data_IF_694264049172
#
_entry.id   IF_694264049172
#
_cell.length_a   1.000
_cell.length_b   1.000
_cell.length_c   1.000
_cell.angle_alpha   90.00
_cell.angle_beta   90.00
_cell.angle_gamma   90.00
#
_symmetry.space_group_name_H-M   'P 1'
#
loop_
_entity.id
_entity.type
_entity.pdbx_description
1 polymer ?
#
# COMPACT_ATOMS: atom_id res chain seq x y z
N UNK A 1 37.39 -32.86 -12.24
CA UNK A 1 36.86 -31.43 -12.71
C UNK A 1 35.48 -31.15 -12.15
N UNK A 2 35.01 -30.32 -11.50
CA UNK A 2 34.18 -30.05 -10.49
C UNK A 2 33.59 -29.30 -10.85
N UNK A 3 31.94 -29.26 -11.81
CA UNK A 3 31.13 -28.26 -12.27
C UNK A 3 30.34 -27.35 -11.25
N UNK A 4 30.85 -25.82 -11.10
CA UNK A 4 30.30 -25.33 -10.05
C UNK A 4 28.61 -25.03 -10.44
N UNK A 5 27.44 -25.49 -9.90
CA UNK A 5 26.30 -25.53 -10.36
C UNK A 5 26.26 -23.73 -10.28
N UNK A 6 25.22 -22.92 -10.91
CA UNK A 6 24.74 -21.88 -11.54
C UNK A 6 23.91 -21.63 -10.13
N UNK A 7 24.23 -20.79 -9.24
CA UNK A 7 23.45 -20.06 -8.33
C UNK A 7 22.67 -19.15 -8.81
N UNK A 8 21.45 -19.35 -9.43
CA UNK A 8 20.30 -18.46 -9.86
C UNK A 8 20.21 -17.83 -8.64
N UNK A 9 20.78 -16.72 -8.80
CA UNK A 9 20.47 -15.82 -7.16
C UNK A 9 19.44 -14.50 -8.02
N UNK A 10 18.52 -14.81 -8.23
CA UNK A 10 17.10 -14.11 -8.39
C UNK A 10 16.32 -14.21 -7.22
N UNK A 11 16.55 -13.32 -6.30
CA UNK A 11 15.96 -13.12 -5.46
C UNK A 11 14.68 -12.17 -6.11
N UNK A 12 13.35 -12.49 -5.67
CA UNK A 12 12.34 -11.62 -6.21
C UNK A 12 12.09 -10.22 -5.47
N UNK A 13 12.22 -9.08 -6.27
CA UNK A 13 11.77 -7.95 -5.91
C UNK A 13 10.61 -7.69 -5.53
N UNK A 14 10.24 -8.06 -4.40
CA UNK A 14 9.11 -7.08 -3.63
C UNK A 14 8.75 -5.86 -3.91
N UNK A 15 8.23 -5.30 -4.79
CA UNK A 15 7.67 -3.98 -5.02
C UNK A 15 6.26 -3.80 -4.21
N UNK A 16 6.91 -2.80 -2.85
CA UNK A 16 6.09 -2.83 -1.90
C UNK A 16 5.33 -0.79 -2.13
N UNK A 17 4.17 -1.09 -2.95
CA UNK A 17 3.52 0.20 -2.67
C UNK A 17 2.74 0.87 -1.47
N UNK A 18 2.98 1.66 -1.38
CA UNK A 18 2.39 2.30 -0.06
C UNK A 18 1.86 3.81 -0.20
N UNK A 19 0.49 3.91 0.03
CA UNK A 19 -0.34 5.08 -0.10
C UNK A 19 -1.09 5.56 1.15
N UNK A 20 -0.82 6.50 1.12
CA UNK A 20 -1.69 7.34 2.61
C UNK A 20 -3.08 7.59 1.99
N UNK A 21 -4.16 7.48 2.93
CA UNK A 21 -5.39 8.27 2.62
C UNK A 21 -6.10 8.58 3.92
N UNK A 22 -6.70 9.87 3.64
CA UNK A 22 -7.43 10.68 4.98
C UNK A 22 -8.44 9.54 5.62
N UNK A 23 -8.89 9.88 6.70
CA UNK A 23 -10.04 8.98 7.56
C UNK A 23 -11.23 9.40 6.84
N UNK A 24 -11.48 10.58 6.65
CA UNK A 24 -12.77 11.44 6.13
C UNK A 24 -12.93 10.94 5.17
N UNK A 25 -11.77 10.41 4.04
CA UNK A 25 -12.04 10.08 2.60
C UNK A 25 -12.68 8.47 2.91
N UNK A 26 -12.29 7.97 3.90
CA UNK A 26 -13.35 6.68 4.14
C UNK A 26 -14.68 6.67 4.82
N UNK A 27 -15.31 7.67 5.60
CA UNK A 27 -16.73 7.99 5.72
C UNK A 27 -17.11 8.47 5.03
N UNK A 28 -17.15 8.57 3.79
CA UNK A 28 -18.11 9.15 2.66
C UNK A 28 -18.51 8.26 2.46
N UNK A 29 -20.09 8.02 1.92
CA UNK A 29 -20.52 6.85 0.84
C UNK A 29 -19.78 6.29 -0.31
N UNK A 30 -19.18 5.21 -0.18
CA UNK A 30 -19.20 4.97 -1.41
C UNK A 30 -17.31 4.85 -2.33
N UNK A 31 -16.55 6.11 -0.81
CA UNK A 31 -15.45 6.20 -1.05
C UNK A 31 -14.68 5.00 -0.56
N UNK A 32 -14.78 3.87 0.18
CA UNK A 32 -14.54 3.00 1.10
C UNK A 32 -14.34 2.09 0.00
N UNK A 33 -15.12 1.94 -0.96
CA UNK A 33 -15.43 1.63 -2.47
C UNK A 33 -14.38 1.52 -3.35
N UNK A 34 -13.97 2.96 -3.57
CA UNK A 34 -12.85 3.32 -4.95
C UNK A 34 -11.36 3.10 -4.00
N UNK A 35 -11.38 3.15 -2.18
CA UNK A 35 -9.95 2.41 -1.82
C UNK A 35 -9.71 1.39 -1.88
N UNK A 36 -10.61 0.42 -1.75
CA UNK A 36 -10.37 -1.31 -2.15
C UNK A 36 -10.02 -1.47 -3.51
N UNK A 37 -11.20 -0.77 -4.30
CA UNK A 37 -10.42 -0.78 -5.94
C UNK A 37 -9.20 -0.24 -6.26
N UNK A 38 -8.88 0.86 -5.37
CA UNK A 38 -7.57 0.80 -6.03
C UNK A 38 -6.44 0.42 -5.16
N UNK A 39 -6.40 -0.15 -4.10
CA UNK A 39 -6.17 -1.34 -3.25
C UNK A 39 -5.39 -2.75 -3.90
N UNK A 40 -6.49 -3.12 -5.22
CA UNK A 40 -6.57 -4.56 -5.75
C UNK A 40 -5.78 -4.01 -7.24
N UNK A 41 -6.09 -2.70 -7.77
CA UNK A 41 -5.40 -2.22 -8.74
C UNK A 41 -3.90 -2.11 -8.84
N UNK A 42 -3.57 -1.89 -7.54
CA UNK A 42 -2.20 -1.87 -7.51
C UNK A 42 -1.45 -2.65 -6.69
N UNK A 43 -1.96 -3.55 -6.23
CA UNK A 43 -1.45 -4.23 -5.02
C UNK A 43 -1.00 -4.33 -3.63
N UNK A 44 -1.95 -3.33 -3.35
CA UNK A 44 -1.68 -2.51 -2.41
C UNK A 44 -1.32 -3.63 -0.72
N UNK A 45 -0.57 -4.05 -0.37
CA UNK A 45 -0.27 -4.64 0.63
C UNK A 45 -0.41 -3.86 1.95
N UNK A 46 0.31 -2.49 2.12
CA UNK A 46 -0.44 -1.80 3.51
C UNK A 46 -0.86 -0.66 3.07
N UNK A 47 -2.35 -0.58 4.02
CA UNK A 47 -2.58 1.04 3.77
C UNK A 47 -2.97 1.47 5.19
N UNK A 48 -1.73 2.71 4.91
CA UNK A 48 -1.86 3.50 5.91
C UNK A 48 -3.23 4.74 6.25
N UNK A 49 -3.80 4.49 7.45
CA UNK A 49 -5.16 5.72 7.80
C UNK A 49 -4.51 6.75 8.45
N UNK A 50 -4.79 7.90 8.03
CA UNK A 50 -4.58 9.51 8.97
C UNK A 50 -5.90 10.10 9.14
N UNK A 51 -6.28 10.37 10.69
CA UNK A 51 -7.31 10.94 10.99
C UNK A 51 -6.59 12.52 11.00
N UNK A 52 -6.79 13.71 10.47
CA UNK A 52 -6.56 15.14 10.98
C UNK A 52 -7.84 15.23 11.94
N UNK A 53 -7.80 15.43 13.05
CA UNK A 53 -8.63 16.35 14.24
C UNK A 53 -8.46 17.60 13.93
N UNK A 54 -9.35 18.41 14.04
CA UNK A 54 -9.11 19.72 13.45
C UNK A 54 -8.61 20.49 14.75
N UNK A 55 -7.17 21.38 14.01
CA UNK A 55 -6.91 22.28 15.23
C UNK A 55 -7.80 22.98 15.23
N UNK A 56 -8.12 23.04 17.19
CA UNK A 56 -9.54 24.12 17.21
C UNK A 56 -8.40 25.44 17.00
N UNK A 57 -9.08 26.69 16.49
CA UNK A 57 -8.17 27.39 16.29
C UNK A 57 -8.85 28.43 17.40
N UNK A 58 -7.74 28.38 18.52
CA UNK A 58 -7.80 29.31 20.10
C UNK A 58 -8.04 30.83 19.89
#
# INVERSE_FOLDING_TARGET
MEASLPKHLLSVEATTIVKTFHVRTMYETGKAAQVANAMKRYNIIVLGICKVDGMDPA
#
